data_IF_673745344635
#
_entry.id   IF_673745344635
#
_cell.length_a   1.000
_cell.length_b   1.000
_cell.length_c   1.000
_cell.angle_alpha   90.00
_cell.angle_beta   90.00
_cell.angle_gamma   90.00
#
_symmetry.space_group_name_H-M   'P 1'
#
loop_
_entity.id
_entity.type
_entity.pdbx_description
1 polymer ?
#
# COMPACT_ATOMS: atom_id res chain seq x y z
N UNK A 1 8.14 39.83 8.48
CA UNK A 1 7.59 39.04 7.46
C UNK A 1 6.94 38.07 8.07
N UNK A 2 5.43 37.68 7.98
CA UNK A 2 4.72 36.74 8.99
C UNK A 2 5.13 35.56 8.36
N UNK A 3 5.02 34.44 9.92
CA UNK A 3 5.13 32.98 9.30
C UNK A 3 4.42 31.89 8.52
N UNK A 4 3.42 32.63 8.84
CA UNK A 4 2.35 32.08 7.76
C UNK A 4 2.96 32.36 5.87
N UNK A 5 3.29 33.48 5.83
CA UNK A 5 3.44 33.82 4.22
C UNK A 5 5.27 32.91 3.77
N UNK A 6 5.95 32.91 4.88
CA UNK A 6 7.12 31.62 4.81
C UNK A 6 6.39 30.26 4.42
N UNK A 7 5.37 29.95 5.19
CA UNK A 7 5.36 28.44 5.50
C UNK A 7 4.54 28.69 3.91
N UNK A 8 3.17 29.03 3.54
CA UNK A 8 2.91 29.18 2.22
C UNK A 8 3.65 29.17 1.13
N UNK A 9 4.82 30.09 0.63
CA UNK A 9 5.46 30.01 -0.10
C UNK A 9 7.11 28.45 -0.26
N UNK A 10 6.54 27.95 1.34
CA UNK A 10 7.56 26.69 1.27
C UNK A 10 6.96 25.30 0.97
N UNK A 11 5.27 25.75 0.84
CA UNK A 11 4.11 24.79 0.45
C UNK A 11 4.03 24.52 -0.90
N UNK A 12 4.03 25.95 -1.86
CA UNK A 12 3.59 25.78 -3.08
C UNK A 12 3.80 24.81 -3.87
N UNK A 13 5.48 24.15 -3.63
CA UNK A 13 5.99 22.88 -4.65
C UNK A 13 5.55 22.04 -3.29
N UNK A 14 5.32 20.92 -3.77
CA UNK A 14 4.72 19.93 -3.24
C UNK A 14 6.10 18.43 -2.77
N UNK A 15 5.73 17.94 -1.63
CA UNK A 15 7.15 17.15 -1.21
C UNK A 15 7.56 16.27 -2.31
N UNK A 16 7.76 16.22 -3.24
CA UNK A 16 8.17 15.52 -4.44
C UNK A 16 9.44 15.20 -4.59
N UNK A 17 10.11 15.92 -3.71
CA UNK A 17 11.44 14.82 -3.66
C UNK A 17 12.08 13.92 -2.69
N UNK A 18 12.24 12.46 -3.37
CA UNK A 18 12.22 11.68 -2.71
C UNK A 18 13.61 11.00 -2.06
N UNK A 19 13.86 11.13 -0.89
CA UNK A 19 15.23 11.07 -0.05
C UNK A 19 15.87 9.32 -0.76
N UNK A 20 16.89 9.36 -0.93
CA UNK A 20 17.15 8.15 -1.41
C UNK A 20 17.40 7.19 0.03
N UNK A 21 17.49 7.39 1.31
CA UNK A 21 17.93 6.81 2.19
C UNK A 21 16.87 6.21 3.08
N UNK A 22 15.79 7.25 3.01
CA UNK A 22 14.51 6.87 4.22
C UNK A 22 13.50 6.58 2.86
N UNK A 23 13.74 6.92 1.62
CA UNK A 23 12.56 6.66 0.78
C UNK A 23 11.10 7.55 0.98
N UNK A 24 10.66 8.86 2.06
CA UNK A 24 10.10 9.83 1.89
C UNK A 24 10.06 10.54 1.07
N UNK A 25 9.30 11.18 0.55
CA UNK A 25 8.73 12.10 -0.04
C UNK A 25 8.31 13.68 0.52
N UNK A 26 9.64 14.78 0.33
CA UNK A 26 9.89 15.73 1.08
C UNK A 26 9.71 17.09 0.43
N UNK A 27 9.76 18.69 1.06
CA UNK A 27 9.82 19.63 0.73
C UNK A 27 11.02 19.90 -0.25
N UNK A 28 11.42 20.83 -0.96
CA UNK A 28 12.74 21.09 -1.55
C UNK A 28 13.32 21.34 -0.55
N UNK A 29 13.34 22.58 0.65
CA UNK A 29 14.10 22.99 1.54
C UNK A 29 14.38 21.94 2.81
N UNK A 30 14.22 20.96 2.56
CA UNK A 30 14.16 19.29 3.51
C UNK A 30 15.71 18.93 2.91
N UNK A 31 15.47 18.54 1.39
CA UNK A 31 16.21 17.77 0.45
C UNK A 31 18.02 18.55 -0.06
N UNK A 32 19.03 17.92 -0.08
CA UNK A 32 19.88 18.37 -0.97
C UNK A 32 20.57 17.50 -2.04
N UNK A 33 21.10 18.23 -3.06
CA UNK A 33 21.39 17.10 -4.00
C UNK A 33 22.46 16.26 -3.19
N UNK A 34 22.19 14.52 -3.32
CA UNK A 34 23.34 13.92 -3.24
C UNK A 34 24.35 13.78 -4.39
N UNK A 35 25.68 13.68 -3.59
CA UNK A 35 26.69 13.53 -4.45
C UNK A 35 27.78 12.75 -3.61
N UNK A 36 28.00 11.10 -4.17
CA UNK A 36 28.45 9.89 -4.05
C UNK A 36 29.78 10.43 -2.92
N UNK A 37 30.69 11.33 -3.39
CA UNK A 37 32.04 11.73 -3.27
C UNK A 37 32.09 11.81 -1.79
N UNK A 38 31.24 12.71 -1.45
CA UNK A 38 30.70 13.49 0.12
C UNK A 38 30.35 12.65 1.36
N UNK A 39 30.20 11.20 0.99
CA UNK A 39 29.68 10.27 1.62
C UNK A 39 30.30 9.15 1.50
N UNK A 40 31.35 8.74 1.07
CA UNK A 40 32.62 7.34 0.90
C UNK A 40 33.11 7.82 1.08
N UNK A 41 33.78 7.51 2.50
CA UNK A 41 35.17 7.56 3.23
C UNK A 41 36.03 6.16 3.71
N UNK A 42 37.53 6.00 3.44
CA UNK A 42 37.75 4.76 3.87
C UNK A 42 37.42 4.07 5.16
N UNK A 43 37.12 4.70 6.30
CA UNK A 43 36.80 4.37 7.46
C UNK A 43 35.61 4.36 7.91
N UNK A 44 34.68 3.71 7.13
CA UNK A 44 33.17 3.69 7.25
C UNK A 44 32.58 2.22 7.88
N UNK A 45 31.51 2.11 8.51
CA UNK A 45 30.94 1.04 8.70
C UNK A 45 30.50 -0.06 7.20
N UNK A 46 30.41 -1.48 7.48
CA UNK A 46 30.36 -1.97 5.66
C UNK A 46 28.72 -1.97 6.11
N UNK A 47 27.83 -1.55 7.26
CA UNK A 47 26.46 -1.45 6.97
C UNK A 47 25.95 -0.07 6.43
N UNK A 48 26.69 0.83 6.46
CA UNK A 48 26.61 2.46 6.07
C UNK A 48 27.30 2.67 5.26
N UNK A 49 28.71 2.07 4.07
CA UNK A 49 28.81 1.86 3.38
C UNK A 49 28.28 1.07 2.16
N UNK A 50 27.52 -0.23 3.13
CA UNK A 50 25.92 -1.16 2.03
C UNK A 50 25.07 -0.06 2.06
N UNK A 51 24.70 0.42 2.65
CA UNK A 51 23.36 1.40 2.53
C UNK A 51 23.59 2.31 1.84
N UNK A 52 24.68 3.13 1.34
CA UNK A 52 25.15 4.15 0.36
C UNK A 52 25.16 3.25 -0.49
N UNK A 53 26.07 2.24 -1.33
CA UNK A 53 25.96 1.60 -2.26
C UNK A 53 24.66 0.96 -3.06
N UNK A 54 23.57 0.81 -2.28
CA UNK A 54 22.67 0.48 -2.28
C UNK A 54 21.75 1.19 -3.26
N UNK A 55 22.00 2.86 -3.04
CA UNK A 55 21.23 3.76 -3.44
C UNK A 55 21.65 3.71 -5.09
N UNK A 56 22.55 3.34 -5.67
CA UNK A 56 23.44 3.25 -7.01
C UNK A 56 22.44 2.04 -7.95
N UNK A 57 22.00 0.98 -7.30
CA UNK A 57 21.68 0.07 -8.20
C UNK A 57 20.08 0.21 -8.58
N UNK A 58 19.05 1.18 -8.28
CA UNK A 58 17.98 1.72 -8.49
C UNK A 58 17.24 2.34 -9.32
N UNK A 59 18.35 3.10 -9.98
CA UNK A 59 17.64 3.78 -11.47
C UNK A 59 18.68 4.37 -12.01
N UNK A 60 17.66 4.36 -13.74
CA UNK A 60 18.80 4.51 -15.00
C UNK A 60 19.46 5.97 -14.88
N UNK A 61 20.36 6.20 -15.28
CA UNK A 61 21.65 6.90 -14.71
C UNK A 61 21.47 8.63 -15.62
N UNK A 62 20.11 8.79 -14.99
CA UNK A 62 20.40 10.61 -15.68
C UNK A 62 19.48 11.80 -14.74
N UNK A 63 18.92 11.04 -13.57
CA UNK A 63 17.95 11.90 -12.89
C UNK A 63 18.76 12.52 -11.41
N UNK A 64 18.38 13.38 -10.84
CA UNK A 64 19.25 14.24 -10.00
C UNK A 64 18.61 13.34 -8.55
N UNK A 65 19.80 12.57 -7.81
CA UNK A 65 18.95 12.25 -6.69
C UNK A 65 18.99 12.74 -5.79
N UNK A 66 18.26 12.99 -4.45
CA UNK A 66 18.08 13.62 -3.41
C UNK A 66 18.32 13.21 -2.01
N UNK A 67 19.23 13.58 -0.74
CA UNK A 67 18.63 13.10 0.52
C UNK A 67 18.39 14.09 1.00
N UNK A 68 17.42 13.65 2.16
CA UNK A 68 17.01 15.02 3.48
C UNK A 68 17.94 15.14 4.33
N UNK A 69 17.72 16.19 4.72
CA UNK A 69 19.10 16.97 5.90
C UNK A 69 19.23 15.83 6.54
N UNK A 70 18.53 15.24 7.55
CA UNK A 70 18.81 14.80 8.81
C UNK A 70 19.29 13.25 8.51
N UNK A 71 19.18 12.47 7.30
CA UNK A 71 19.57 11.23 6.73
C UNK A 71 21.50 12.09 6.42
N UNK A 72 21.76 12.84 5.64
CA UNK A 72 22.81 13.57 5.89
C UNK A 72 23.71 13.83 6.86
N UNK A 73 23.25 14.27 7.75
CA UNK A 73 24.01 14.82 8.80
C UNK A 73 24.39 13.51 9.44
N UNK A 74 23.39 12.20 9.67
CA UNK A 74 23.92 11.19 10.26
C UNK A 74 24.60 10.25 9.80
N UNK A 75 24.47 10.46 8.02
CA UNK A 75 25.44 9.01 7.71
C UNK A 75 27.20 10.16 7.47
N UNK A 76 27.25 11.72 7.14
CA UNK A 76 28.32 12.46 7.76
C UNK A 76 29.02 12.17 9.02
N UNK A 77 28.14 11.77 10.09
CA UNK A 77 28.66 11.53 11.39
C UNK A 77 29.01 10.12 11.66
N UNK A 78 28.81 8.91 10.32
CA UNK A 78 29.27 7.63 10.44
C UNK A 78 28.27 6.96 11.23
N UNK A 79 26.72 7.53 11.11
CA UNK A 79 25.68 6.71 12.04
C UNK A 79 24.33 6.56 11.08
N UNK A 80 23.83 4.92 11.34
CA UNK A 80 22.86 4.67 10.44
C UNK A 80 21.61 5.99 10.62
N UNK A 81 21.00 6.41 10.07
CA UNK A 81 19.64 7.24 9.88
C UNK A 81 18.48 6.02 10.36
N UNK A 82 18.11 6.98 11.30
CA UNK A 82 17.06 6.26 12.10
C UNK A 82 16.08 5.65 11.34
N UNK A 83 15.55 6.64 10.71
CA UNK A 83 14.64 6.35 9.34
C UNK A 83 14.78 5.67 8.11
N UNK A 84 16.23 5.04 7.84
CA UNK A 84 16.47 5.04 6.82
C UNK A 84 16.08 3.36 6.58
N UNK A 85 15.66 3.14 5.49
CA UNK A 85 14.92 2.08 4.29
C UNK A 85 16.04 0.74 5.04
N UNK A 86 17.23 0.29 4.76
CA UNK A 86 17.99 -0.17 5.60
C UNK A 86 18.23 -0.75 7.12
N UNK A 87 17.48 -0.05 7.57
CA UNK A 87 16.97 0.19 8.95
C UNK A 87 15.91 -0.43 9.48
N UNK A 88 15.56 -2.22 8.91
CA UNK A 88 14.84 -2.50 9.03
C UNK A 88 12.91 -2.00 8.82
N UNK A 89 13.32 -0.78 8.19
CA UNK A 89 12.10 -0.08 7.50
C UNK A 89 11.64 -0.09 6.11
N UNK A 90 12.66 -1.97 5.67
CA UNK A 90 12.66 -2.13 4.15
C UNK A 90 10.92 -2.74 3.83
N UNK A 91 9.90 -2.05 3.08
CA UNK A 91 8.96 -2.65 3.14
C UNK A 91 9.19 -4.48 2.55
N UNK A 92 8.61 -5.37 3.19
CA UNK A 92 8.57 -6.62 2.18
C UNK A 92 7.73 -6.86 1.26
N UNK A 93 8.30 -7.42 0.30
CA UNK A 93 7.04 -7.15 -0.62
C UNK A 93 6.04 -8.50 -0.54
N UNK A 94 5.15 -8.36 -0.53
CA UNK A 94 4.25 -8.71 -0.54
C UNK A 94 3.67 -10.35 -1.11
N UNK A 95 3.98 -11.86 -0.48
CA UNK A 95 3.54 -13.14 -0.75
C UNK A 95 2.40 -12.60 -1.92
N UNK A 96 2.24 -13.56 -3.24
CA UNK A 96 1.13 -13.59 -4.15
C UNK A 96 -0.09 -13.76 -3.81
N UNK A 97 0.03 -14.91 -2.61
CA UNK A 97 -0.80 -15.07 -1.90
C UNK A 97 -1.44 -14.28 -1.26
N UNK A 98 -1.56 -13.29 -0.76
CA UNK A 98 -1.96 -12.00 0.03
C UNK A 98 -1.98 -11.21 -1.06
N UNK A 99 -1.80 -10.79 -2.01
CA UNK A 99 -1.61 -10.18 -3.39
C UNK A 99 -2.80 -10.02 -4.34
N UNK A 100 -3.33 -11.56 -3.99
CA UNK A 100 -4.48 -12.23 -4.75
C UNK A 100 -5.72 -11.88 -4.60
N UNK A 101 -6.18 -11.83 -2.67
CA UNK A 101 -7.18 -11.53 -2.03
C UNK A 101 -7.87 -10.26 -2.33
N UNK A 102 -9.23 -10.90 -2.70
CA UNK A 102 -9.99 -9.24 -2.80
C UNK A 102 -10.13 -8.78 -1.37
N UNK A 103 -11.16 -7.59 -1.06
CA UNK A 103 -11.18 -6.90 0.30
C UNK A 103 -11.95 -8.19 1.14
N UNK A 104 -12.89 -9.21 1.09
CA UNK A 104 -13.36 -9.45 2.12
C UNK A 104 -12.73 -10.67 2.66
N UNK A 105 -11.59 -11.09 1.25
CA UNK A 105 -11.00 -12.34 1.52
C UNK A 105 -9.83 -12.03 3.16
N UNK A 106 -9.06 -10.53 2.22
CA UNK A 106 -8.89 -9.71 3.39
C UNK A 106 -9.01 -9.68 4.76
N UNK A 107 -10.65 -9.36 5.11
CA UNK A 107 -11.17 -8.92 5.77
C UNK A 107 -11.25 -10.49 7.12
N UNK A 108 -11.55 -11.74 5.89
CA UNK A 108 -11.71 -12.82 6.57
C UNK A 108 -10.53 -13.61 7.54
N UNK A 109 -9.24 -13.14 6.98
CA UNK A 109 -8.05 -13.52 7.56
C UNK A 109 -7.34 -12.62 8.69
N UNK A 110 -7.90 -11.45 8.36
CA UNK A 110 -7.54 -10.32 9.77
C UNK A 110 -7.85 -10.73 11.29
N UNK A 111 -6.94 -10.55 11.66
CA UNK A 111 -6.60 -10.32 13.34
C UNK A 111 -7.71 -9.59 14.14
N UNK A 112 -7.93 -8.47 13.58
CA UNK A 112 -8.83 -7.21 13.59
C UNK A 112 -9.07 -6.52 12.50
N UNK A 113 -10.87 -6.08 12.34
CA UNK A 113 -11.11 -5.65 11.69
C UNK A 113 -11.68 -4.18 12.52
N UNK A 114 -10.99 -3.09 11.29
CA UNK A 114 -11.36 -1.84 11.58
C UNK A 114 -12.66 -1.70 11.22
N UNK A 115 -13.47 -1.00 12.76
CA UNK A 115 -14.88 -0.99 12.35
C UNK A 115 -15.07 0.90 12.23
N UNK A 116 -13.75 1.53 12.30
CA UNK A 116 -14.06 2.96 12.32
C UNK A 116 -13.80 3.21 10.47
N UNK A 117 -14.54 4.00 9.29
CA UNK A 117 -13.91 4.85 8.41
C UNK A 117 -13.98 6.31 8.45
N UNK A 118 -12.78 6.70 8.27
CA UNK A 118 -12.95 8.31 7.94
C UNK A 118 -13.37 8.80 6.81
N UNK A 119 -14.79 9.53 7.29
CA UNK A 119 -15.14 9.64 5.77
C UNK A 119 -14.91 11.57 5.26
N UNK A 120 -14.57 12.05 4.37
CA UNK A 120 -14.75 13.66 4.15
C UNK A 120 -16.28 13.62 4.17
N UNK A 121 -16.45 14.92 4.84
CA UNK A 121 -18.17 15.12 5.18
C UNK A 121 -17.97 16.20 3.64
N UNK A 122 -18.40 15.50 2.69
CA UNK A 122 -19.23 16.46 1.00
C UNK A 122 -20.08 17.25 2.03
N UNK A 123 -19.23 19.03 2.24
CA UNK A 123 -19.97 20.22 2.41
C UNK A 123 -20.83 20.51 1.37
N UNK A 124 -21.99 20.33 1.38
CA UNK A 124 -22.73 21.40 0.44
C UNK A 124 -24.09 20.82 0.07
N UNK A 125 -25.29 21.51 0.81
CA UNK A 125 -26.48 21.07 -0.18
C UNK A 125 -26.35 22.38 -1.47
N UNK A 126 -26.38 21.19 -2.34
CA UNK A 126 -26.74 21.81 -3.62
C UNK A 126 -27.56 20.86 -4.98
N UNK A 127 -29.20 20.94 -4.34
CA UNK A 127 -30.27 20.80 -5.04
C UNK A 127 -30.56 19.12 -5.22
N UNK A 128 -31.38 18.61 -4.54
CA UNK A 128 -32.05 17.47 -5.23
C UNK A 128 -32.32 17.56 -6.05
N UNK A 129 -32.01 17.82 -7.34
CA UNK A 129 -32.80 18.32 -8.62
C UNK A 129 -31.80 17.95 -9.55
N UNK A 130 -30.21 17.64 -8.90
CA UNK A 130 -29.13 17.24 -9.90
C UNK A 130 -28.28 16.20 -8.99
N UNK A 131 -29.10 14.76 -8.56
CA UNK A 131 -28.98 14.03 -8.16
C UNK A 131 -28.57 13.06 -9.45
N UNK A 132 -27.94 12.16 -9.60
CA UNK A 132 -27.76 11.23 -10.63
C UNK A 132 -27.97 10.12 -9.94
N UNK A 133 -29.02 9.40 -10.50
CA UNK A 133 -29.19 8.10 -9.69
C UNK A 133 -28.22 7.20 -10.60
N UNK A 134 -27.63 6.23 -10.20
CA UNK A 134 -27.24 5.26 -9.92
C UNK A 134 -27.49 3.69 -10.10
N UNK A 135 -27.07 2.73 -10.43
CA UNK A 135 -27.19 1.09 -10.52
C UNK A 135 -26.39 0.77 -9.09
N UNK A 136 -26.71 -0.30 -8.51
CA UNK A 136 -25.65 -0.47 -7.70
C UNK A 136 -25.70 -2.23 -7.71
N UNK A 137 -24.64 -2.75 -8.75
CA UNK A 137 -24.34 -3.87 -9.06
C UNK A 137 -23.27 -4.02 -10.60
N UNK A 138 -22.74 -5.14 -10.83
CA UNK A 138 -21.88 -5.17 -12.02
C UNK A 138 -23.01 -5.21 -13.05
N UNK A 139 -23.46 -4.81 -14.30
CA UNK A 139 -24.23 -4.98 -15.61
C UNK A 139 -23.10 -5.82 -16.81
N UNK A 140 -23.15 -6.99 -16.73
CA UNK A 140 -22.20 -7.59 -18.03
C UNK A 140 -23.32 -8.55 -18.55
N UNK A 141 -24.02 -7.40 -19.87
CA UNK A 141 -24.31 -8.05 -21.15
C UNK A 141 -23.59 -9.11 -21.77
N UNK A 142 -23.26 -10.29 -21.48
CA UNK A 142 -22.32 -11.13 -22.52
C UNK A 142 -23.08 -12.22 -23.15
N UNK A 143 -23.23 -12.25 -25.06
CA UNK A 143 -23.85 -13.45 -25.46
C UNK A 143 -23.49 -14.93 -24.48
N UNK A 144 -24.28 -15.80 -24.29
CA UNK A 144 -23.90 -16.59 -23.69
C UNK A 144 -24.45 -17.62 -24.45
N UNK A 145 -23.31 -18.61 -25.38
CA UNK A 145 -22.93 -19.70 -25.62
C UNK A 145 -23.97 -20.90 -25.07
N UNK A 146 -25.07 -21.11 -25.45
CA UNK A 146 -26.32 -22.07 -24.26
C UNK A 146 -25.79 -23.22 -24.40
N UNK A 147 -24.71 -23.77 -25.38
CA UNK A 147 -24.73 -25.54 -25.53
C UNK A 147 -23.42 -25.72 -25.03
N UNK A 148 -22.17 -24.90 -24.84
CA UNK A 148 -20.91 -25.32 -24.11
C UNK A 148 -21.11 -25.27 -22.48
N UNK A 149 -22.21 -24.55 -22.13
CA UNK A 149 -22.43 -24.18 -20.93
C UNK A 149 -23.45 -25.38 -20.27
N UNK A 150 -24.43 -25.79 -20.67
CA UNK A 150 -24.81 -26.99 -20.03
C UNK A 150 -24.17 -28.54 -20.34
N UNK A 151 -23.47 -28.67 -21.03
CA UNK A 151 -22.73 -29.87 -21.62
C UNK A 151 -21.45 -29.92 -20.71
N UNK A 152 -20.75 -29.26 -20.21
CA UNK A 152 -19.62 -29.21 -19.06
C UNK A 152 -19.95 -28.83 -17.75
N UNK A 153 -21.14 -29.05 -17.31
CA UNK A 153 -21.20 -29.74 -16.22
C UNK A 153 -21.70 -30.83 -15.23
N UNK A 154 -20.94 -31.35 -14.45
CA UNK A 154 -20.85 -31.05 -13.20
C UNK A 154 -19.64 -30.72 -12.73
N UNK A 155 -18.52 -29.35 -12.21
CA UNK A 155 -17.58 -29.36 -11.85
C UNK A 155 -17.13 -30.43 -10.48
N UNK A 156 -15.97 -30.22 -10.49
CA UNK A 156 -15.55 -31.01 -9.18
C UNK A 156 -15.46 -30.21 -7.61
N UNK A 157 -15.66 -30.34 -6.50
CA UNK A 157 -16.06 -29.76 -5.53
C UNK A 157 -14.99 -28.69 -5.25
N UNK A 158 -13.88 -29.72 -5.16
CA UNK A 158 -12.33 -28.94 -5.09
C UNK A 158 -11.88 -27.75 -6.18
N UNK A 159 -12.55 -27.58 -7.27
CA UNK A 159 -12.18 -26.62 -8.65
C UNK A 159 -12.99 -25.76 -8.87
N UNK A 160 -13.94 -25.79 -7.81
CA UNK A 160 -15.19 -23.93 -8.62
C UNK A 160 -15.66 -23.13 -7.46
N UNK A 161 -15.49 -23.78 -6.19
CA UNK A 161 -16.39 -23.22 -5.22
C UNK A 161 -16.31 -21.56 -4.77
N UNK A 162 -16.55 -20.31 -5.60
CA UNK A 162 -16.77 -19.40 -5.15
C UNK A 162 -17.56 -19.16 -4.38
N UNK A 163 -17.73 -18.57 -2.94
CA UNK A 163 -18.68 -18.96 -1.94
C UNK A 163 -19.13 -16.94 -2.30
N UNK A 164 -20.43 -17.25 -2.12
CA UNK A 164 -20.78 -15.71 -1.77
C UNK A 164 -21.36 -15.20 -0.55
N UNK A 165 -20.25 -14.50 0.33
CA UNK A 165 -20.50 -14.51 1.70
C UNK A 165 -20.50 -12.84 1.73
N UNK A 166 -21.76 -12.95 2.55
CA UNK A 166 -22.34 -11.43 3.33
C UNK A 166 -21.53 -11.17 4.75
N UNK A 167 -21.10 -10.33 4.39
CA UNK A 167 -20.46 -9.76 6.06
C UNK A 167 -21.52 -8.71 6.63
N UNK A 168 -21.72 -9.18 7.77
CA UNK A 168 -22.46 -8.16 8.79
C UNK A 168 -22.20 -8.03 9.82
N UNK A 169 -22.57 -5.89 10.35
CA UNK A 169 -21.86 -5.67 11.64
C UNK A 169 -22.39 -6.40 12.35
N UNK A 170 -23.62 -7.24 12.63
CA UNK A 170 -24.49 -8.14 13.91
C UNK A 170 -25.12 -8.59 12.84
N UNK A 171 -25.01 -10.25 13.11
CA UNK A 171 -26.31 -11.64 12.32
C UNK A 171 -27.58 -11.17 12.69
N UNK A 172 -28.01 -10.16 13.84
CA UNK A 172 -29.14 -9.64 13.67
C UNK A 172 -29.58 -8.88 13.00
N UNK A 173 -29.04 -8.13 12.39
CA UNK A 173 -28.68 -6.92 11.53
C UNK A 173 -29.03 -7.51 9.90
N UNK A 174 -30.46 -6.64 9.44
CA UNK A 174 -30.98 -6.94 7.99
C UNK A 174 -29.86 -6.11 6.88
N UNK A 175 -29.59 -5.13 7.55
CA UNK A 175 -28.59 -4.46 6.59
C UNK A 175 -26.86 -5.05 6.37
N UNK A 176 -26.63 -5.39 5.33
CA UNK A 176 -25.24 -6.29 4.74
C UNK A 176 -24.13 -4.65 4.53
N UNK A 177 -22.91 -5.12 5.14
CA UNK A 177 -22.24 -4.28 5.05
C UNK A 177 -21.08 -4.50 3.95
N UNK A 178 -20.71 -5.20 4.09
CA UNK A 178 -20.26 -5.91 2.48
C UNK A 178 -20.41 -7.15 2.00
N UNK A 179 -20.44 -7.45 0.59
CA UNK A 179 -20.97 -8.36 -0.08
C UNK A 179 -20.08 -8.86 -1.05
N UNK A 180 -19.27 -9.84 -1.57
CA UNK A 180 -18.24 -10.77 -2.31
C UNK A 180 -18.52 -12.18 -2.30
N UNK A 181 -17.99 -12.35 -3.63
CA UNK A 181 -17.89 -14.14 -3.79
C UNK A 181 -16.07 -13.89 -3.13
N UNK A 182 -15.92 -14.88 -2.50
CA UNK A 182 -14.74 -15.58 -1.90
C UNK A 182 -13.96 -17.11 -2.46
N UNK A 183 -12.97 -16.86 -2.79
CA UNK A 183 -12.13 -18.40 -2.60
C UNK A 183 -11.61 -18.64 -1.57
N UNK A 184 -12.51 -20.35 -0.74
CA UNK A 184 -12.07 -20.25 0.35
C UNK A 184 -10.60 -20.97 0.03
N UNK A 185 -10.05 -21.76 -0.66
CA UNK A 185 -8.73 -22.10 -0.65
C UNK A 185 -7.60 -20.90 -0.56
N UNK A 186 -7.89 -19.64 -1.13
CA UNK A 186 -7.04 -18.66 -1.44
C UNK A 186 -7.52 -17.87 0.00
N UNK A 187 -7.99 -17.77 0.66
CA UNK A 187 -7.88 -17.64 2.02
C UNK A 187 -7.44 -18.14 2.95
N UNK A 188 -7.12 -19.79 2.70
CA UNK A 188 -6.42 -20.91 3.39
C UNK A 188 -5.06 -20.41 3.22
N UNK A 189 -5.01 -20.68 2.03
CA UNK A 189 -3.01 -20.27 1.50
C UNK A 189 -2.60 -19.31 1.83
N UNK A 190 -2.96 -17.94 1.88
CA UNK A 190 -3.11 -16.49 2.40
C UNK A 190 -2.76 -16.74 4.14
N UNK A 191 -3.64 -17.57 4.62
CA UNK A 191 -3.58 -17.95 6.05
C UNK A 191 -2.16 -18.64 6.57
N UNK A 192 -2.02 -19.46 5.98
CA UNK A 192 -0.88 -20.60 5.96
C UNK A 192 0.56 -20.01 5.74
N UNK A 193 0.51 -18.91 4.85
CA UNK A 193 1.32 -18.13 4.83
C UNK A 193 1.69 -17.14 5.91
N UNK A 194 0.48 -16.73 6.29
CA UNK A 194 0.70 -15.14 7.38
C UNK A 194 1.06 -16.33 8.82
N UNK A 195 1.18 -17.96 9.04
CA UNK A 195 1.22 -18.21 10.27
C UNK A 195 2.77 -18.43 10.21
N UNK A 196 3.69 -18.69 8.69
CA UNK A 196 4.60 -18.91 9.01
C UNK A 196 5.31 -17.79 9.19
N UNK A 197 4.78 -16.35 8.47
CA UNK A 197 5.36 -14.90 8.25
C UNK A 197 5.31 -14.17 9.39
N UNK A 198 4.41 -14.29 10.35
CA UNK A 198 4.14 -13.37 11.52
C UNK A 198 3.54 -13.91 12.62
N UNK A 199 4.24 -13.77 13.68
CA UNK A 199 3.97 -14.90 15.19
C UNK A 199 2.19 -14.32 15.63
N UNK A 200 1.65 -13.57 15.28
CA UNK A 200 0.50 -12.91 15.60
C UNK A 200 -0.47 -14.12 15.20
N UNK A 201 -0.25 -14.94 13.99
CA UNK A 201 -1.24 -15.41 12.97
C UNK A 201 -0.92 -17.12 13.72
N UNK A 202 -1.66 -18.29 14.53
CA UNK A 202 -1.76 -19.08 15.36
C UNK A 202 -2.75 -20.36 14.40
#
# INVERSE_FOLDING_TARGET
MNNLNKFRQIIQEGPDYVCISCQLALFRNQVIPFIEEKYIKQNMSYEIKKHIQSYFMYSSSREQKWICKSCSDKIKKRQMPSRAVVNKLKVCKIPSELKRLNNLEKHLIALRLPFMKIVNLTSGKLSSRLTQKGTKGPLHCVPSDVEDTVTTLPRPVDKSMMVRLQLKRRLKYKAVWEEQLINPNDVRDALFVLTKMHPGYK
#
